data_IF_244642159862
#
_entry.id   IF_244642159862
#
_cell.length_a   1.000
_cell.length_b   1.000
_cell.length_c   1.000
_cell.angle_alpha   90.00
_cell.angle_beta   90.00
_cell.angle_gamma   90.00
#
_symmetry.space_group_name_H-M   'P 1'
#
loop_
_entity.id
_entity.type
_entity.pdbx_description
1 polymer ?
#
# COMPACT_ATOMS: atom_id res chain seq x y z
N UNK A 1 18.39 3.85 -9.01
CA UNK A 1 18.31 4.59 -7.74
C UNK A 1 18.32 3.30 -6.74
N UNK A 2 18.48 3.71 -5.53
CA UNK A 2 17.65 3.15 -4.26
C UNK A 2 17.11 3.99 -3.48
N UNK A 3 15.51 3.51 -3.36
CA UNK A 3 14.51 4.46 -2.58
C UNK A 3 14.37 3.81 -0.84
N UNK A 4 14.89 4.89 -0.36
CA UNK A 4 14.91 4.83 1.37
C UNK A 4 13.34 4.95 1.92
N UNK A 5 13.74 3.57 2.99
CA UNK A 5 12.42 3.05 2.99
C UNK A 5 11.69 2.68 4.86
N UNK A 6 13.16 3.44 4.93
CA UNK A 6 13.52 3.74 7.08
C UNK A 6 12.20 4.46 7.45
N UNK A 7 11.74 5.85 6.80
CA UNK A 7 11.04 6.80 7.40
C UNK A 7 9.79 5.48 6.96
N UNK A 8 9.08 4.46 6.19
CA UNK A 8 8.12 4.29 5.63
C UNK A 8 7.79 3.06 7.07
N UNK A 9 9.26 2.39 7.42
CA UNK A 9 8.47 1.23 8.84
C UNK A 9 8.61 2.26 10.10
N UNK A 10 9.34 3.21 10.34
CA UNK A 10 8.99 3.85 11.45
C UNK A 10 7.65 4.03 11.16
N UNK A 11 6.66 5.05 10.16
CA UNK A 11 5.17 5.17 9.78
C UNK A 11 4.52 3.61 10.54
N UNK A 12 4.73 2.68 9.70
CA UNK A 12 4.10 1.33 9.92
C UNK A 12 4.14 0.80 10.93
N UNK A 13 5.19 0.95 11.95
CA UNK A 13 5.59 0.47 13.28
C UNK A 13 4.86 1.09 14.16
N UNK A 14 4.79 2.57 14.06
CA UNK A 14 3.72 3.61 14.76
C UNK A 14 2.06 2.91 14.80
N UNK A 15 1.82 2.73 13.03
CA UNK A 15 0.54 2.48 13.41
C UNK A 15 0.04 1.08 13.38
N UNK A 16 1.05 0.25 13.93
CA UNK A 16 0.67 -1.13 14.52
C UNK A 16 0.73 -0.84 15.72
N UNK A 17 1.72 0.08 16.09
CA UNK A 17 1.53 0.05 17.86
C UNK A 17 0.11 1.04 18.49
N UNK A 18 0.03 1.78 17.34
CA UNK A 18 -1.45 2.10 18.28
C UNK A 18 -2.43 1.68 17.13
N UNK A 19 -2.61 0.94 16.30
CA UNK A 19 -4.23 0.46 16.20
C UNK A 19 -4.52 0.78 15.36
N UNK A 20 -3.59 2.03 14.39
CA UNK A 20 -4.41 2.76 13.60
C UNK A 20 -4.81 1.95 12.77
N UNK A 21 -4.79 1.18 12.02
CA UNK A 21 -5.30 0.57 10.78
C UNK A 21 -5.99 -1.12 11.09
N UNK A 22 -6.67 -1.91 10.81
CA UNK A 22 -7.48 -3.30 10.97
C UNK A 22 -6.52 -4.04 10.26
N UNK A 23 -5.33 -3.71 9.49
CA UNK A 23 -4.35 -4.59 8.73
C UNK A 23 -5.05 -5.88 8.58
N UNK A 24 -5.92 -6.34 7.64
CA UNK A 24 -7.00 -7.10 7.54
C UNK A 24 -6.96 -8.55 7.06
N UNK A 25 -5.24 -8.53 6.99
CA UNK A 25 -4.67 -10.09 6.53
C UNK A 25 -4.81 -11.40 7.76
N UNK A 26 -6.13 -11.96 7.38
CA UNK A 26 -6.51 -12.92 8.18
C UNK A 26 -6.04 -14.36 7.42
N UNK A 27 -5.57 -16.00 7.97
CA UNK A 27 -5.50 -17.00 7.41
C UNK A 27 -6.94 -17.03 6.24
N UNK A 28 -7.78 -17.02 6.94
CA UNK A 28 -9.27 -17.28 5.57
C UNK A 28 -9.30 -15.64 5.66
N UNK A 29 -9.62 -15.59 4.35
CA UNK A 29 -10.48 -14.74 3.58
C UNK A 29 -12.08 -14.47 3.38
N UNK A 30 -12.62 -13.80 4.52
CA UNK A 30 -13.93 -13.27 4.81
C UNK A 30 -14.66 -13.02 3.79
N UNK A 31 -15.84 -12.49 3.57
CA UNK A 31 -17.02 -11.66 2.96
C UNK A 31 -16.50 -10.11 3.23
N UNK A 32 -16.26 -9.50 4.18
CA UNK A 32 -15.56 -8.17 4.33
C UNK A 32 -13.92 -7.68 3.48
N UNK A 33 -13.27 -9.00 3.80
CA UNK A 33 -11.75 -9.09 2.64
C UNK A 33 -11.99 -8.93 1.34
N UNK A 34 -13.03 -9.47 0.93
CA UNK A 34 -13.36 -9.70 -0.54
C UNK A 34 -14.42 -8.31 -0.98
N UNK A 35 -15.21 -7.74 -0.14
CA UNK A 35 -15.69 -6.15 -0.38
C UNK A 35 -14.33 -5.30 -0.36
N UNK A 36 -13.33 -5.39 0.67
CA UNK A 36 -12.15 -4.73 0.82
C UNK A 36 -11.64 -4.78 -0.75
N UNK A 37 -10.92 -5.80 -0.93
CA UNK A 37 -10.20 -6.64 -2.05
C UNK A 37 -10.98 -5.78 -3.33
N UNK A 38 -12.32 -5.93 -3.58
CA UNK A 38 -12.41 -5.20 -4.62
C UNK A 38 -12.57 -3.40 -4.44
N UNK A 39 -13.15 -2.86 -3.67
CA UNK A 39 -12.86 -1.66 -3.08
C UNK A 39 -11.49 -1.09 -3.43
N UNK A 40 -10.06 -1.62 -2.80
CA UNK A 40 -9.29 -1.35 -3.25
C UNK A 40 -8.90 -1.42 -4.66
N UNK A 41 -8.93 -1.84 -5.28
CA UNK A 41 -8.94 -1.63 -6.64
C UNK A 41 -9.19 -0.69 -7.34
N UNK A 42 -10.54 -0.29 -6.76
CA UNK A 42 -11.22 1.44 -7.39
C UNK A 42 -9.54 2.37 -6.66
N UNK A 43 -9.56 2.49 -5.31
CA UNK A 43 -8.95 3.36 -4.53
C UNK A 43 -7.44 3.68 -5.15
N UNK A 44 -7.11 2.13 -5.09
CA UNK A 44 -5.25 2.42 -6.10
C UNK A 44 -5.45 2.99 -7.58
N UNK A 45 -6.31 2.83 -8.16
CA UNK A 45 -6.64 3.19 -9.63
C UNK A 45 -6.84 4.80 -9.59
N UNK A 46 -7.50 5.09 -8.73
CA UNK A 46 -7.99 6.57 -9.02
C UNK A 46 -6.67 7.42 -8.27
N UNK A 47 -6.13 6.81 -6.88
CA UNK A 47 -4.80 7.53 -6.65
C UNK A 47 -3.82 7.57 -7.72
N UNK A 48 -3.39 6.49 -8.29
CA UNK A 48 -2.50 6.49 -9.40
C UNK A 48 -2.71 7.46 -10.55
N UNK A 49 -4.08 7.51 -11.13
CA UNK A 49 -4.40 7.85 -12.14
C UNK A 49 -4.23 9.67 -11.21
N UNK A 50 -4.60 10.22 -10.41
CA UNK A 50 -4.02 11.53 -9.70
C UNK A 50 -2.51 11.78 -10.07
N UNK A 51 -1.75 10.87 -9.37
CA UNK A 51 -0.74 10.80 -9.47
C UNK A 51 -0.11 10.54 -10.87
N UNK A 52 -0.40 10.45 -11.43
CA UNK A 52 0.14 10.15 -13.19
C UNK A 52 -0.19 11.86 -13.52
N UNK A 53 -1.32 12.36 -13.78
CA UNK A 53 -1.46 13.54 -14.38
C UNK A 53 -1.02 14.30 -13.39
N UNK A 54 -0.80 14.70 -12.17
CA UNK A 54 0.19 15.67 -12.01
C UNK A 54 1.63 15.35 -12.09
N UNK A 55 2.04 14.45 -12.53
CA UNK A 55 3.37 14.20 -12.49
C UNK A 55 4.14 14.38 -13.93
N UNK A 56 3.11 14.14 -15.33
CA UNK A 56 3.66 14.55 -16.51
C UNK A 56 2.48 16.05 -16.93
N UNK A 57 3.19 16.77 -17.59
CA UNK A 57 2.77 17.68 -18.11
C UNK A 57 2.01 17.96 -19.55
N UNK A 58 2.30 16.31 -20.35
CA UNK A 58 0.70 16.61 -21.48
C UNK A 58 1.04 14.66 -21.49
N UNK A 59 -0.52 14.45 -21.11
CA UNK A 59 -0.91 12.80 -20.53
C UNK A 59 -1.76 12.80 -21.74
N UNK A 60 -1.67 11.97 -22.53
CA UNK A 60 -2.53 11.71 -24.05
C UNK A 60 -3.17 10.38 -23.22
N UNK A 61 -4.43 9.96 -23.61
CA UNK A 61 -4.90 8.80 -22.69
C UNK A 61 -4.36 7.20 -23.01
N UNK A 62 -3.87 7.17 -24.31
CA UNK A 62 -3.26 5.54 -24.72
C UNK A 62 -2.24 5.20 -23.44
N UNK A 63 -0.81 6.73 -23.63
CA UNK A 63 0.07 6.90 -22.73
C UNK A 63 -0.70 6.51 -21.16
N UNK A 64 -1.48 7.68 -21.41
CA UNK A 64 -2.37 7.75 -19.61
C UNK A 64 -2.53 5.77 -19.33
N UNK A 65 -2.92 4.97 -19.77
CA UNK A 65 -4.14 3.83 -19.99
C UNK A 65 -2.95 2.65 -19.78
N UNK A 66 -2.16 2.97 -20.49
CA UNK A 66 -1.19 2.20 -20.91
C UNK A 66 -0.22 2.49 -19.54
N UNK A 67 0.68 3.34 -19.29
CA UNK A 67 1.42 3.65 -18.08
C UNK A 67 0.81 3.14 -16.50
N UNK A 68 -0.27 3.51 -16.36
CA UNK A 68 -1.46 3.43 -15.46
C UNK A 68 -1.56 1.54 -15.50
N UNK A 69 -1.70 0.86 -16.09
CA UNK A 69 -1.71 -0.62 -16.27
C UNK A 69 -0.49 -0.96 -15.91
N UNK A 70 0.63 -0.52 -16.56
CA UNK A 70 1.92 -0.91 -16.21
C UNK A 70 2.45 -0.91 -14.60
N UNK A 71 1.78 0.31 -13.91
CA UNK A 71 1.85 0.40 -12.55
C UNK A 71 1.43 -0.18 -11.70
N UNK A 72 0.06 -0.67 -12.23
CA UNK A 72 -0.82 -1.89 -11.58
C UNK A 72 -0.30 -3.32 -11.78
N UNK A 73 0.32 -3.33 -12.56
CA UNK A 73 1.75 -4.80 -12.94
C UNK A 73 2.26 -4.87 -12.15
N UNK A 74 3.21 -3.98 -11.60
CA UNK A 74 4.37 -3.73 -10.81
C UNK A 74 3.83 -3.85 -9.10
N UNK A 75 2.52 -4.23 -8.85
CA UNK A 75 2.04 -3.95 -7.39
C UNK A 75 2.58 -5.81 -6.82
N UNK A 76 2.77 -6.78 -7.60
CA UNK A 76 3.38 -7.78 -6.75
C UNK A 76 4.81 -8.25 -6.58
N UNK A 77 5.77 -7.57 -6.84
CA UNK A 77 6.90 -7.70 -7.12
C UNK A 77 7.70 -6.35 -5.82
N UNK A 78 7.03 -5.44 -5.60
CA UNK A 78 7.02 -4.19 -4.79
C UNK A 78 6.61 -4.82 -3.34
N UNK A 79 5.73 -6.00 -2.80
CA UNK A 79 5.42 -5.82 -1.72
C UNK A 79 5.89 -7.21 -0.68
N UNK A 80 6.86 -8.03 -1.49
CA UNK A 80 7.62 -8.93 -1.17
C UNK A 80 8.91 -8.32 0.03
N UNK A 81 9.34 -7.52 -0.50
CA UNK A 81 10.65 -7.40 -0.03
C UNK A 81 9.81 -5.25 1.67
N UNK A 82 9.04 -5.00 1.27
CA UNK A 82 8.58 -3.90 1.84
C UNK A 82 7.83 -4.83 3.05
N UNK A 83 7.03 -5.07 2.56
CA UNK A 83 5.81 -5.81 3.68
C UNK A 83 5.66 -7.16 4.64
N UNK A 84 6.86 -7.96 3.54
CA UNK A 84 7.00 -9.08 4.15
C UNK A 84 7.19 -8.90 5.53
N UNK A 85 7.78 -8.05 6.51
CA UNK A 85 8.16 -8.17 7.95
C UNK A 85 6.47 -7.70 8.79
N UNK A 86 5.95 -7.16 8.18
CA UNK A 86 4.68 -7.08 8.57
C UNK A 86 3.48 -7.91 8.73
N UNK A 87 3.60 -8.55 7.51
CA UNK A 87 2.48 -8.76 7.13
C UNK A 87 2.71 -10.44 6.43
N UNK A 88 2.01 -11.43 7.09
CA UNK A 88 2.42 -12.95 7.17
C UNK A 88 1.81 -13.35 5.54
N UNK A 89 3.21 -14.49 5.26
CA UNK A 89 3.45 -14.31 3.66
C UNK A 89 2.05 -15.84 3.06
N UNK A 90 0.62 -15.80 3.97
CA UNK A 90 0.02 -16.48 2.99
C UNK A 90 -1.28 -16.39 2.25
N UNK A 91 -1.18 -15.04 1.66
CA UNK A 91 -2.23 -14.63 0.90
C UNK A 91 -1.13 -13.69 -0.70
N UNK A 92 -2.07 -13.94 -1.70
CA UNK A 92 -1.66 -14.08 -2.81
C UNK A 92 -0.93 -12.17 -2.54
N UNK A 93 0.30 -11.76 -3.02
CA UNK A 93 1.68 -10.57 -3.18
C UNK A 93 0.41 -9.52 -3.37
N UNK A 94 0.13 -9.69 -4.71
CA UNK A 94 -0.61 -8.03 -5.36
C UNK A 94 -1.92 -7.65 -4.75
N UNK A 95 -2.57 -8.26 -3.95
CA UNK A 95 -3.56 -7.80 -3.60
C UNK A 95 -3.24 -6.98 -1.78
N UNK A 96 -2.36 -7.41 -1.43
CA UNK A 96 -2.20 -6.91 -0.01
C UNK A 96 -1.94 -5.05 0.12
N UNK A 97 -1.16 -4.93 -0.99
CA UNK A 97 -0.64 -3.51 -0.77
C UNK A 97 -1.79 -2.50 -1.24
N UNK A 98 -2.90 -3.14 -2.41
CA UNK A 98 -4.03 -2.63 -2.68
C UNK A 98 -4.91 -2.67 -1.15
N UNK A 99 -4.85 -3.58 -0.55
CA UNK A 99 -5.82 -3.73 0.71
C UNK A 99 -5.24 -2.21 1.52
N UNK A 100 -3.85 -2.37 2.17
CA UNK A 100 -2.97 -1.89 2.96
C UNK A 100 -3.72 0.04 2.57
N UNK A 101 -3.71 0.19 0.96
CA UNK A 101 -4.07 1.58 0.77
C UNK A 101 -5.31 2.28 0.60
N UNK A 102 -6.24 0.74 0.88
CA UNK A 102 -7.85 1.24 0.99
C UNK A 102 -7.74 1.25 2.54
N UNK A 103 -7.64 0.48 3.05
CA UNK A 103 -7.35 0.64 4.87
C UNK A 103 -7.34 2.13 5.21
N UNK A 104 -6.26 2.58 4.33
CA UNK A 104 -6.06 3.92 4.82
C UNK A 104 -6.41 4.96 4.37
N UNK A 105 -7.42 4.79 3.20
CA UNK A 105 -8.18 5.47 2.58
C UNK A 105 -9.50 5.74 3.24
N UNK A 106 -10.00 5.10 3.94
CA UNK A 106 -11.26 4.49 4.68
C UNK A 106 -10.71 5.28 6.53
N UNK A 107 -9.65 4.96 6.63
CA UNK A 107 -9.26 5.39 8.27
C UNK A 107 -9.11 6.73 8.08
N UNK A 108 -8.11 6.83 7.48
CA UNK A 108 -7.45 8.33 7.47
C UNK A 108 -8.52 9.35 7.96
N UNK A 109 -10.37 9.81 7.49
CA UNK A 109 -11.21 10.67 7.97
C UNK A 109 -11.55 10.71 8.80
N UNK A 110 -11.45 9.17 9.79
CA UNK A 110 -11.99 9.23 10.97
C UNK A 110 -11.06 9.24 12.14
N UNK A 111 -9.55 9.44 12.18
CA UNK A 111 -8.61 10.15 12.62
C UNK A 111 -8.31 11.49 12.99
N UNK A 112 -7.50 11.79 14.29
CA UNK A 112 -6.87 12.90 14.67
C UNK A 112 -6.15 13.22 13.89
N UNK A 113 -6.40 14.62 13.57
CA UNK A 113 -5.23 15.05 12.22
C UNK A 113 -3.88 14.35 12.58
N UNK A 114 -2.75 14.28 13.75
CA UNK A 114 -1.37 13.77 13.51
C UNK A 114 -1.36 12.07 13.05
N UNK A 115 -2.20 11.28 13.54
CA UNK A 115 -2.55 9.84 13.26
C UNK A 115 -2.99 9.68 11.94
N UNK A 116 -3.86 10.43 11.85
CA UNK A 116 -4.34 10.82 9.89
C UNK A 116 -3.00 10.90 9.05
N UNK A 117 -2.08 11.81 9.14
CA UNK A 117 -1.03 12.26 8.62
C UNK A 117 0.17 11.31 8.62
N UNK A 118 0.05 10.01 9.66
CA UNK A 118 0.92 8.62 9.57
C UNK A 118 0.05 7.85 8.23
N UNK A 119 -0.85 7.48 8.71
CA UNK A 119 -1.66 6.74 7.92
C UNK A 119 -1.71 7.35 6.44
N UNK A 120 -1.94 8.66 6.13
CA UNK A 120 -1.54 8.92 4.82
C UNK A 120 -0.23 9.23 4.14
N UNK A 121 0.39 9.00 5.46
CA UNK A 121 1.96 9.14 4.63
C UNK A 121 2.51 7.75 4.21
N UNK A 122 1.97 6.58 4.74
CA UNK A 122 2.12 5.08 4.84
C UNK A 122 1.12 5.06 3.28
N UNK A 123 0.35 5.46 2.79
CA UNK A 123 -0.31 5.53 1.70
C UNK A 123 0.33 6.14 0.53
N UNK A 124 0.76 7.42 0.95
CA UNK A 124 1.57 8.27 -0.25
C UNK A 124 2.80 7.19 -0.71
N UNK A 125 3.67 6.87 0.34
CA UNK A 125 4.89 6.03 0.18
C UNK A 125 4.41 4.86 -0.88
N UNK A 126 3.34 4.39 -0.38
CA UNK A 126 3.07 2.77 -1.33
C UNK A 126 2.78 3.69 -2.64
N UNK A 127 1.97 4.14 -2.98
CA UNK A 127 1.24 4.73 -4.10
C UNK A 127 2.64 5.87 -4.89
N UNK A 128 3.59 6.31 -4.38
CA UNK A 128 4.93 6.58 -4.96
C UNK A 128 5.74 5.75 -5.62
N UNK A 129 6.01 4.37 -4.63
CA UNK A 129 6.72 2.97 -5.24
C UNK A 129 6.19 2.60 -6.25
N UNK A 130 4.64 2.32 -5.96
CA UNK A 130 3.74 1.70 -7.94
C UNK A 130 4.08 2.88 -8.84
N UNK A 131 3.77 4.03 -8.57
CA UNK A 131 3.94 5.52 -9.78
C UNK A 131 5.87 4.49 -10.66
N UNK A 132 6.70 4.35 -9.37
CA UNK A 132 8.02 4.64 -9.65
C UNK A 132 8.19 3.08 -10.27
N UNK A 133 7.57 2.43 -9.77
CA UNK A 133 7.69 0.95 -10.80
C UNK A 133 6.64 0.92 -12.03
N UNK A 134 5.76 1.90 -11.93
CA UNK A 134 5.63 2.10 -13.09
C UNK A 134 6.29 2.57 -14.27
N UNK A 135 7.26 3.76 -14.04
CA UNK A 135 8.29 4.13 -14.71
C UNK A 135 9.42 2.86 -15.10
N UNK A 136 9.73 2.16 -13.91
CA UNK A 136 10.77 1.09 -14.55
C UNK A 136 10.36 0.52 -15.89
N UNK A 137 8.73 -0.56 -15.77
CA UNK A 137 8.19 -1.13 -16.45
C UNK A 137 8.03 -0.41 -17.69
N UNK A 138 7.88 0.74 -18.04
CA UNK A 138 7.39 1.66 -18.89
C UNK A 138 8.37 2.38 -20.21
N UNK A 139 9.45 2.45 -18.84
CA UNK A 139 10.73 3.81 -19.59
C UNK A 139 11.93 3.02 -19.19
N UNK A 140 12.11 1.99 -18.62
CA UNK A 140 13.20 1.04 -18.49
C UNK A 140 14.54 1.82 -18.03
N UNK A 141 13.78 2.28 -16.81
CA UNK A 141 15.27 2.72 -15.77
C UNK A 141 15.25 1.88 -14.52
N UNK A 142 16.29 1.83 -14.02
CA UNK A 142 16.68 0.93 -13.15
C UNK A 142 16.86 1.54 -11.82
N UNK A 143 15.79 0.95 -10.40
CA UNK A 143 15.96 1.17 -9.17
C UNK A 143 15.02 0.03 -8.54
N UNK A 144 16.10 0.43 -7.19
CA UNK A 144 16.05 -0.89 -5.66
C UNK A 144 15.42 -0.10 -5.20
N UNK A 145 14.53 -0.73 -4.00
CA UNK A 145 13.80 -0.36 -2.66
C UNK A 145 14.97 -1.02 -1.64
N UNK A 146 15.59 0.10 -0.76
CA UNK A 146 16.27 -0.40 0.21
C UNK A 146 15.33 -1.11 0.96
N UNK A 147 15.97 -2.53 1.49
CA UNK A 147 15.42 -3.60 2.88
C UNK A 147 14.95 -2.31 4.04
N UNK A 148 14.09 -2.86 4.85
CA UNK A 148 13.96 -2.43 6.27
C UNK A 148 15.68 -2.57 6.99
N UNK A 149 15.93 -1.41 7.93
CA UNK A 149 17.04 -1.26 8.20
C UNK A 149 17.09 -2.44 9.50
N UNK A 150 18.62 -2.63 9.38
CA UNK A 150 18.94 -4.39 10.96
C UNK A 150 18.35 -3.97 11.91
N UNK A 151 17.73 -3.06 12.26
CA UNK A 151 16.94 -3.40 13.38
C UNK A 151 15.63 -3.52 13.30
N UNK A 152 15.39 -3.79 12.14
CA UNK A 152 13.61 -4.23 12.24
C UNK A 152 13.05 -5.51 12.80
N UNK A 153 13.12 -5.61 13.73
CA UNK A 153 12.03 -6.51 14.49
C UNK A 153 10.67 -6.98 13.58
N UNK A 154 10.80 -8.07 12.82
CA UNK A 154 9.57 -8.88 12.57
C UNK A 154 9.17 -9.23 13.13
N UNK A 155 7.32 -8.62 13.64
CA UNK A 155 6.30 -8.72 13.84
C UNK A 155 5.88 -10.29 13.72
N UNK A 156 6.31 -11.38 14.78
CA UNK A 156 6.15 -12.80 15.01
C UNK A 156 4.73 -13.51 15.06
N UNK A 157 3.88 -12.27 16.21
CA UNK A 157 2.62 -12.67 16.82
C UNK A 157 1.73 -11.59 16.25
N UNK A 158 0.98 -12.17 15.77
CA UNK A 158 -0.62 -11.80 15.02
C UNK A 158 -1.70 -12.26 15.52
N UNK A 159 -2.34 -12.35 17.23
CA UNK A 159 -2.70 -12.77 17.31
C UNK A 159 -4.29 -11.59 16.96
N UNK A 160 -4.51 -11.40 15.75
CA UNK A 160 -5.84 -10.47 15.07
C UNK A 160 -7.03 -11.76 14.85
N UNK A 161 -7.94 -12.05 16.02
CA UNK A 161 -9.05 -12.56 15.97
C UNK A 161 -10.23 -11.64 15.99
N UNK A 162 -10.05 -10.42 15.64
CA UNK A 162 -11.16 -9.59 15.41
C UNK A 162 -10.96 -8.11 14.86
N UNK A 163 -10.49 -8.33 13.26
CA UNK A 163 -10.17 -7.29 12.31
C UNK A 163 -11.94 -7.24 12.74
N UNK A 164 -12.43 -5.52 13.11
CA UNK A 164 -13.49 -5.37 12.89
C UNK A 164 -13.64 -4.59 11.49
N UNK A 165 -13.73 -5.19 10.59
CA UNK A 165 -13.89 -5.01 9.50
C UNK A 165 -15.11 -4.08 8.60
N UNK A 166 -16.25 -4.76 10.00
CA UNK A 166 -17.12 -4.09 9.77
C UNK A 166 -17.38 -2.42 10.08
N UNK A 167 -16.83 -2.15 10.44
CA UNK A 167 -16.53 -0.36 10.81
C UNK A 167 -15.71 0.00 9.83
N UNK A 168 -15.27 -0.61 8.42
CA UNK A 168 -14.70 0.63 7.87
C UNK A 168 -15.38 0.62 6.29
N UNK A 169 -16.61 0.36 6.07
CA UNK A 169 -17.52 0.62 5.55
C UNK A 169 -18.91 1.40 5.81
N UNK A 170 -19.04 1.67 7.28
CA UNK A 170 -20.42 2.19 7.61
C UNK A 170 -20.12 4.16 7.60
#
# INVERSE_FOLDING_TARGET
MTIQSSHFHKLVRYAISNNLLPWSFCTVFGSKQKELDFYSYGVVKHLLSEKIVHSFSVCDPKFFTSFRDGCMAAREQLFDELLSSYIPVTQSKGKRVCMVIAECSLVSPTLNFHDGQVVLGIQSFLINNLFVAGCQNFFHYDFSIAGPDRNTLRVTDYSRTDVNLSGLFN
#
